data_IF_998433178525
#
_entry.id   IF_998433178525
#
_cell.length_a   1.000
_cell.length_b   1.000
_cell.length_c   1.000
_cell.angle_alpha   90.00
_cell.angle_beta   90.00
_cell.angle_gamma   90.00
#
_symmetry.space_group_name_H-M   'P 1'
#
loop_
_entity.id
_entity.type
_entity.pdbx_description
1 polymer ?
#
# COMPACT_ATOMS: atom_id res chain seq x y z
N UNK A 1 -8.22 -16.63 17.91
CA UNK A 1 -6.66 -17.51 17.88
C UNK A 1 -6.23 -16.97 16.63
N UNK A 2 -4.89 -16.50 16.99
CA UNK A 2 -3.80 -16.35 15.83
C UNK A 2 -2.64 -17.47 15.14
N UNK A 3 -3.15 -18.15 14.38
CA UNK A 3 -2.33 -19.10 13.88
C UNK A 3 -1.22 -18.78 13.77
N UNK A 4 -0.23 -19.21 14.41
CA UNK A 4 1.29 -18.98 14.01
C UNK A 4 1.36 -20.03 13.52
N UNK A 5 1.85 -19.62 11.92
CA UNK A 5 2.45 -20.43 11.08
C UNK A 5 4.00 -20.70 11.32
N UNK A 6 4.72 -21.64 11.64
CA UNK A 6 6.01 -21.95 12.25
C UNK A 6 6.41 -22.75 10.37
N UNK A 7 7.10 -21.69 9.83
CA UNK A 7 8.26 -22.26 9.07
C UNK A 7 9.40 -23.00 9.18
N UNK A 8 9.52 -24.09 9.18
CA UNK A 8 10.82 -24.92 8.85
C UNK A 8 11.30 -25.58 9.73
N UNK A 9 10.53 -25.42 11.43
CA UNK A 9 11.32 -26.53 12.49
C UNK A 9 10.13 -26.86 13.06
N UNK A 10 10.15 -28.04 13.15
CA UNK A 10 9.39 -29.11 14.53
C UNK A 10 10.10 -28.73 15.53
N UNK A 11 9.72 -27.71 16.14
CA UNK A 11 9.95 -27.50 18.04
C UNK A 11 8.69 -28.25 18.23
N UNK A 12 9.17 -29.15 19.19
CA UNK A 12 8.54 -29.62 20.12
C UNK A 12 8.30 -28.51 21.69
N UNK A 13 7.30 -27.95 21.81
CA UNK A 13 6.60 -27.24 22.86
C UNK A 13 5.98 -27.91 23.85
N UNK A 14 6.41 -28.54 24.66
CA UNK A 14 6.04 -29.10 26.16
C UNK A 14 5.16 -27.75 26.74
N UNK A 15 3.99 -27.88 26.36
CA UNK A 15 2.85 -27.05 26.92
C UNK A 15 3.16 -27.45 28.53
N UNK A 16 3.39 -26.84 29.00
CA UNK A 16 2.90 -27.23 30.66
C UNK A 16 1.36 -26.70 30.74
N UNK A 17 0.42 -28.10 30.88
CA UNK A 17 -0.78 -27.59 31.15
C UNK A 17 -1.03 -26.90 32.61
N UNK A 18 -1.23 -25.93 32.45
CA UNK A 18 -1.44 -24.99 33.91
C UNK A 18 -2.54 -25.39 34.06
N UNK A 19 -2.92 -26.40 35.33
CA UNK A 19 -3.87 -27.14 35.65
C UNK A 19 -4.99 -25.83 35.65
N UNK A 20 -6.64 -25.62 35.38
CA UNK A 20 -7.29 -24.97 35.69
C UNK A 20 -7.45 -24.61 36.99
N UNK A 21 -6.99 -23.14 37.33
CA UNK A 21 -7.10 -22.33 38.29
C UNK A 21 -8.53 -22.11 38.32
N UNK A 22 -8.84 -23.40 39.59
CA UNK A 22 -10.49 -23.13 40.42
C UNK A 22 -10.91 -21.70 41.07
N UNK A 23 -10.98 -20.89 40.21
CA UNK A 23 -11.12 -19.69 40.52
C UNK A 23 -11.93 -18.76 39.87
N UNK A 24 -13.05 -18.56 39.79
CA UNK A 24 -13.44 -17.46 38.69
C UNK A 24 -12.92 -16.23 39.15
N UNK A 25 -12.24 -15.54 38.67
CA UNK A 25 -11.85 -14.25 38.94
C UNK A 25 -12.84 -13.47 39.04
N UNK A 26 -13.46 -13.20 39.95
CA UNK A 26 -14.91 -12.51 39.63
C UNK A 26 -14.41 -11.22 39.70
N UNK A 27 -14.78 -10.02 38.54
CA UNK A 27 -14.57 -9.04 38.23
C UNK A 27 -14.99 -8.20 39.30
N UNK A 28 -14.33 -7.92 40.32
CA UNK A 28 -14.87 -7.03 41.70
C UNK A 28 -15.21 -5.35 41.21
N UNK A 29 -16.68 -5.60 39.80
CA UNK A 29 -16.73 -4.22 39.43
C UNK A 29 -17.92 -3.66 40.54
N UNK A 30 -18.20 -2.93 40.84
CA UNK A 30 -19.21 -1.96 41.95
C UNK A 30 -20.63 -1.78 40.60
N UNK A 31 -21.34 -1.76 41.08
CA UNK A 31 -22.97 -1.21 40.47
C UNK A 31 -22.24 0.11 39.96
N UNK A 32 -21.77 1.13 41.00
CA UNK A 32 -21.76 2.30 40.45
C UNK A 32 -20.34 2.03 39.09
N UNK A 33 -19.69 1.63 39.36
CA UNK A 33 -18.55 1.18 38.12
C UNK A 33 -18.97 0.81 37.35
N UNK A 34 -20.42 0.22 37.33
CA UNK A 34 -20.72 -0.38 35.97
C UNK A 34 -21.87 0.88 35.16
N UNK A 35 -22.69 1.62 36.08
CA UNK A 35 -23.17 2.54 35.65
C UNK A 35 -22.03 3.77 35.16
N UNK A 36 -21.20 4.23 35.64
CA UNK A 36 -20.56 5.06 35.07
C UNK A 36 -19.77 4.83 33.71
N UNK A 37 -19.46 3.38 33.49
CA UNK A 37 -18.96 3.01 32.50
C UNK A 37 -20.15 3.26 31.54
N UNK A 38 -21.24 2.27 31.42
CA UNK A 38 -22.22 2.74 30.83
C UNK A 38 -22.93 3.82 30.17
N UNK A 39 -22.49 5.10 31.48
CA UNK A 39 -22.66 6.43 31.25
C UNK A 39 -21.62 6.90 29.90
N UNK A 40 -20.17 6.75 30.12
CA UNK A 40 -19.22 6.76 29.03
C UNK A 40 -19.38 6.58 28.03
N UNK A 41 -19.63 5.00 28.05
CA UNK A 41 -20.40 5.16 26.38
C UNK A 41 -21.45 5.43 25.79
N UNK A 42 -21.88 5.58 26.28
CA UNK A 42 -23.53 6.52 25.80
C UNK A 42 -22.40 7.61 25.52
N UNK A 43 -22.16 8.53 26.19
CA UNK A 43 -21.04 9.71 25.96
C UNK A 43 -20.47 10.17 24.47
N UNK A 44 -19.17 8.41 24.52
CA UNK A 44 -18.68 8.35 23.51
C UNK A 44 -19.97 8.12 21.87
N UNK A 45 -20.80 7.44 21.96
CA UNK A 45 -21.88 6.95 21.04
C UNK A 45 -22.55 8.11 20.55
N UNK A 46 -22.99 8.89 21.33
CA UNK A 46 -23.35 10.32 20.70
C UNK A 46 -22.41 11.21 20.25
N UNK A 47 -20.76 11.53 20.29
CA UNK A 47 -20.05 11.77 19.87
C UNK A 47 -19.67 11.09 18.40
N UNK A 48 -19.64 9.77 18.41
CA UNK A 48 -19.43 8.78 17.44
C UNK A 48 -20.67 9.47 16.16
N UNK A 49 -22.11 8.64 16.76
CA UNK A 49 -22.53 9.05 16.00
C UNK A 49 -23.33 10.78 15.26
N UNK A 50 -22.75 11.51 16.28
CA UNK A 50 -23.37 13.33 15.49
C UNK A 50 -22.14 13.01 14.46
N UNK A 51 -20.61 12.51 14.59
CA UNK A 51 -19.42 12.50 13.76
C UNK A 51 -20.04 11.78 12.43
N UNK A 52 -20.56 10.69 12.64
CA UNK A 52 -21.06 9.75 11.60
C UNK A 52 -22.55 10.23 10.59
N UNK A 53 -23.17 11.40 11.64
CA UNK A 53 -23.82 12.00 10.77
C UNK A 53 -23.59 12.78 9.65
N UNK A 54 -21.94 13.58 9.77
CA UNK A 54 -21.43 14.28 9.14
C UNK A 54 -21.25 14.13 7.49
N UNK A 55 -21.12 12.00 7.62
CA UNK A 55 -21.06 11.50 6.41
C UNK A 55 -21.99 12.15 5.38
N UNK A 56 -21.01 11.49 3.84
CA UNK A 56 -21.33 12.12 2.80
C UNK A 56 -22.70 11.08 2.76
N UNK A 57 -23.90 11.15 1.55
CA UNK A 57 -24.77 10.17 1.68
C UNK A 57 -25.24 10.25 0.22
N UNK A 58 -26.39 9.64 -0.26
CA UNK A 58 -26.83 9.11 -1.34
C UNK A 58 -27.38 10.44 -2.30
N UNK A 59 -28.21 10.86 -1.04
CA UNK A 59 -29.35 12.12 -1.62
C UNK A 59 -28.29 13.24 -2.05
N UNK A 60 -26.82 13.38 -1.53
CA UNK A 60 -25.94 14.19 -1.66
C UNK A 60 -25.02 14.16 -3.37
N UNK A 61 -25.39 13.09 -3.81
CA UNK A 61 -24.14 12.31 -4.67
C UNK A 61 -24.79 13.49 -5.71
N UNK A 62 -25.94 13.85 -5.90
CA UNK A 62 -26.31 14.00 -7.57
C UNK A 62 -25.16 15.18 -8.45
N UNK A 63 -25.38 16.27 -7.43
CA UNK A 63 -24.82 17.85 -7.52
C UNK A 63 -23.20 17.52 -8.32
N UNK A 64 -22.10 16.73 -7.92
CA UNK A 64 -21.07 17.06 -7.59
C UNK A 64 -20.94 16.64 -9.31
N UNK A 65 -21.20 15.21 -10.05
CA UNK A 65 -21.06 14.46 -10.75
C UNK A 65 -21.49 15.39 -12.30
N UNK A 66 -22.85 15.63 -12.10
CA UNK A 66 -23.15 16.86 -12.88
C UNK A 66 -22.60 18.03 -13.56
N UNK A 67 -22.10 18.63 -11.92
CA UNK A 67 -21.31 19.92 -12.09
C UNK A 67 -20.41 19.29 -13.01
N UNK A 68 -19.09 18.82 -12.55
CA UNK A 68 -17.78 18.72 -13.46
C UNK A 68 -17.76 17.64 -14.23
N UNK A 69 -19.40 16.24 -14.38
CA UNK A 69 -19.10 15.94 -16.07
C UNK A 69 -18.16 14.60 -15.55
N UNK A 70 -18.32 13.89 -14.60
CA UNK A 70 -17.91 12.57 -14.01
C UNK A 70 -18.90 11.81 -13.89
N UNK A 71 -18.69 10.51 -13.51
CA UNK A 71 -18.97 9.51 -13.59
C UNK A 71 -20.19 9.54 -12.50
N UNK A 72 -20.87 9.61 -12.44
CA UNK A 72 -22.21 9.41 -11.06
C UNK A 72 -22.11 8.64 -10.27
N UNK A 73 -21.98 7.28 -10.50
CA UNK A 73 -21.71 5.83 -9.56
C UNK A 73 -20.76 5.68 -8.85
N UNK A 74 -19.28 5.84 -9.66
CA UNK A 74 -18.22 5.78 -9.28
C UNK A 74 -18.16 7.13 -8.42
N UNK A 75 -18.85 8.18 -8.50
CA UNK A 75 -18.35 9.59 -7.57
C UNK A 75 -18.89 9.25 -6.33
N UNK A 76 -20.17 8.56 -6.16
CA UNK A 76 -21.08 8.45 -5.18
C UNK A 76 -20.12 7.17 -4.32
N UNK A 77 -19.60 6.18 -5.08
CA UNK A 77 -18.88 5.63 -4.03
C UNK A 77 -17.42 6.10 -3.62
N UNK A 78 -17.06 6.33 -4.22
CA UNK A 78 -15.72 7.17 -3.70
C UNK A 78 -16.58 8.32 -2.41
N UNK A 79 -17.36 8.94 -2.61
CA UNK A 79 -17.97 10.22 -1.38
C UNK A 79 -18.26 9.57 -0.32
N UNK A 80 -19.15 8.32 -0.54
CA UNK A 80 -19.41 7.30 0.15
C UNK A 80 -18.82 6.84 1.27
N UNK A 81 -17.78 6.06 0.52
CA UNK A 81 -16.79 5.23 0.78
C UNK A 81 -15.42 5.98 1.61
N UNK A 82 -15.21 7.14 1.47
CA UNK A 82 -14.96 8.08 2.13
C UNK A 82 -14.60 8.33 3.59
N UNK A 83 -16.30 8.07 3.60
CA UNK A 83 -16.58 8.44 5.11
C UNK A 83 -16.37 10.16 5.90
N UNK A 84 -16.26 10.15 6.43
CA UNK A 84 -15.54 11.40 7.39
C UNK A 84 -14.36 12.74 6.34
N UNK A 85 -14.10 11.63 5.61
CA UNK A 85 -12.97 12.32 4.28
C UNK A 85 -13.49 12.49 3.54
N UNK A 86 -14.49 12.79 2.86
CA UNK A 86 -15.72 13.44 1.83
C UNK A 86 -14.87 14.46 1.41
N UNK A 87 -15.45 15.67 2.45
CA UNK A 87 -14.62 17.05 1.89
C UNK A 87 -13.31 16.93 1.24
N UNK A 88 -12.27 16.48 1.73
CA UNK A 88 -10.87 16.32 0.99
C UNK A 88 -11.12 15.35 -0.54
N UNK A 89 -11.95 14.69 -0.47
CA UNK A 89 -12.08 13.87 -1.55
C UNK A 89 -12.82 14.95 -2.80
N UNK A 90 -13.81 15.73 -2.37
CA UNK A 90 -14.42 16.46 -3.10
C UNK A 90 -13.68 17.54 -3.55
N UNK A 91 -12.67 18.38 -2.33
CA UNK A 91 -11.97 19.18 -2.68
C UNK A 91 -10.65 18.65 -4.08
N UNK A 92 -10.59 17.55 -3.89
CA UNK A 92 -9.71 16.68 -4.75
C UNK A 92 -10.10 16.78 -6.40
N UNK A 93 -11.46 16.41 -6.49
CA UNK A 93 -12.00 16.40 -7.87
C UNK A 93 -12.58 17.74 -7.88
N UNK A 94 -13.09 18.81 -7.56
CA UNK A 94 -13.06 19.77 -7.74
C UNK A 94 -12.10 20.81 -8.24
N UNK A 95 -10.49 20.68 -7.66
CA UNK A 95 -9.40 21.57 -8.21
C UNK A 95 -8.60 20.69 -9.12
N UNK A 96 -8.98 19.17 -9.29
CA UNK A 96 -8.33 18.64 -10.21
C UNK A 96 -8.83 19.08 -11.91
N UNK A 97 -7.71 19.80 -12.62
CA UNK A 97 -8.09 20.45 -14.08
C UNK A 97 -8.72 19.33 -15.00
N UNK A 98 -9.43 19.81 -15.36
CA UNK A 98 -10.69 19.20 -16.64
C UNK A 98 -10.31 17.91 -16.91
N UNK A 99 -9.22 18.14 -18.09
CA UNK A 99 -8.16 17.27 -18.87
C UNK A 99 -7.54 15.97 -18.27
N UNK A 100 -7.46 15.84 -16.47
CA UNK A 100 -6.73 15.00 -15.49
C UNK A 100 -8.24 14.76 -14.95
N UNK A 101 -9.70 15.28 -14.76
CA UNK A 101 -10.31 14.51 -14.13
C UNK A 101 -10.72 13.10 -14.11
N UNK A 102 -10.67 12.64 -15.27
CA UNK A 102 -10.38 10.71 -15.74
C UNK A 102 -9.45 10.50 -15.13
N UNK A 103 -8.09 10.80 -14.81
CA UNK A 103 -7.02 10.22 -14.21
C UNK A 103 -7.58 10.31 -13.06
N UNK A 104 -7.69 11.36 -12.91
CA UNK A 104 -8.55 11.59 -10.62
C UNK A 104 -9.51 10.67 -10.29
N UNK A 105 -10.41 10.55 -11.70
CA UNK A 105 -11.35 9.07 -11.36
C UNK A 105 -10.40 7.69 -10.90
N UNK A 106 -9.18 7.21 -12.18
CA UNK A 106 -8.82 6.32 -12.16
C UNK A 106 -7.73 5.92 -10.64
N UNK A 107 -7.13 7.72 -9.98
CA UNK A 107 -6.41 7.35 -8.69
C UNK A 107 -7.52 7.25 -7.92
N UNK A 108 -8.76 7.90 -7.89
CA UNK A 108 -9.69 7.19 -6.23
C UNK A 108 -10.02 5.70 -6.57
N UNK A 109 -10.07 5.52 -8.18
CA UNK A 109 -10.67 4.02 -8.32
C UNK A 109 -9.33 2.90 -7.76
N UNK A 110 -8.13 3.44 -7.40
CA UNK A 110 -7.07 2.31 -7.46
C UNK A 110 -6.34 2.41 -6.29
N UNK A 111 -6.69 3.74 -5.47
CA UNK A 111 -6.13 3.73 -3.65
C UNK A 111 -7.46 2.30 -2.66
N UNK A 112 -6.53 2.69 -1.72
CA UNK A 112 -7.23 1.70 -0.72
C UNK A 112 -8.45 2.39 0.12
N UNK A 113 -9.07 1.67 0.30
CA UNK A 113 -10.11 2.07 1.00
C UNK A 113 -9.55 3.05 2.73
N UNK A 114 -8.47 2.62 2.86
CA UNK A 114 -7.88 3.12 3.72
C UNK A 114 -7.37 4.76 3.51
N UNK A 115 -6.87 4.96 2.30
CA UNK A 115 -6.65 6.03 1.54
C UNK A 115 -7.40 6.58 1.32
N UNK A 116 -8.95 6.33 0.67
CA UNK A 116 -9.52 7.21 0.58
C UNK A 116 -9.97 8.00 1.99
N UNK A 117 -10.49 7.42 2.66
CA UNK A 117 -10.30 8.02 4.27
C UNK A 117 -9.95 8.84 4.89
N UNK A 118 -8.40 8.93 4.94
CA UNK A 118 -7.34 9.50 5.10
C UNK A 118 -6.52 10.36 4.54
N UNK A 119 -6.80 10.26 3.68
CA UNK A 119 -5.83 10.99 2.29
C UNK A 119 -5.51 12.79 2.58
N UNK A 120 -5.41 13.70 2.15
CA UNK A 120 -5.88 14.98 1.76
C UNK A 120 -5.61 15.54 0.84
N UNK A 121 -6.68 15.90 0.02
CA UNK A 121 -6.45 16.60 -1.40
C UNK A 121 -5.53 17.20 -2.26
N UNK A 122 -4.15 17.66 -0.94
CA UNK A 122 -3.17 18.44 -1.64
C UNK A 122 -2.40 17.21 -1.65
N UNK A 123 -2.14 16.11 -0.83
CA UNK A 123 -1.52 14.55 -1.27
C UNK A 123 -1.89 14.12 -2.55
N UNK A 124 -3.22 13.54 -2.68
CA UNK A 124 -3.93 13.38 -4.21
C UNK A 124 -3.39 14.68 -5.17
N UNK A 125 -3.74 15.62 -4.66
CA UNK A 125 -3.11 16.42 -6.11
C UNK A 125 -1.80 16.25 -6.61
N UNK A 126 -0.88 16.41 -5.87
CA UNK A 126 0.43 15.73 -5.74
C UNK A 126 0.73 14.56 -6.92
N UNK A 127 0.17 13.39 -6.66
CA UNK A 127 0.09 12.49 -7.13
C UNK A 127 -0.66 12.60 -8.58
N UNK A 128 -1.33 13.02 -8.58
CA UNK A 128 -2.28 13.09 -10.29
C UNK A 128 -1.53 14.28 -10.33
N UNK A 129 -1.05 15.46 -10.44
CA UNK A 129 -0.46 16.37 -10.97
C UNK A 129 1.26 16.24 -11.37
N UNK A 130 1.88 15.23 -10.69
CA UNK A 130 3.35 14.96 -11.40
C UNK A 130 3.32 13.45 -11.79
N UNK A 131 2.17 12.43 -12.21
CA UNK A 131 2.09 11.41 -12.70
C UNK A 131 2.95 11.48 -13.84
N UNK A 132 3.83 10.58 -14.09
CA UNK A 132 3.81 10.66 -15.89
C UNK A 132 3.33 9.62 -16.35
N UNK A 133 2.45 10.29 -17.76
CA UNK A 133 2.04 9.93 -17.84
C UNK A 133 2.50 8.92 -19.55
N UNK A 134 2.22 7.70 -19.67
CA UNK A 134 2.62 6.31 -20.15
C UNK A 134 1.60 5.79 -20.47
N UNK A 135 1.65 5.09 -21.95
CA UNK A 135 0.66 4.33 -22.53
C UNK A 135 1.28 3.18 -21.83
N UNK A 136 0.45 2.32 -21.05
CA UNK A 136 1.04 1.09 -20.67
C UNK A 136 -0.47 0.57 -19.84
N UNK A 137 -0.96 -0.89 -20.02
CA UNK A 137 -1.91 -1.57 -19.27
C UNK A 137 -1.53 -1.37 -17.77
N UNK A 138 -0.14 -1.29 -17.23
CA UNK A 138 0.58 -1.28 -15.97
C UNK A 138 0.09 0.14 -15.38
N UNK A 139 0.16 0.97 -15.91
CA UNK A 139 0.05 2.52 -15.45
C UNK A 139 -0.64 2.93 -14.61
N UNK A 140 -2.31 2.34 -14.22
CA UNK A 140 -3.40 2.73 -13.26
C UNK A 140 -2.36 2.41 -11.85
N UNK A 141 -2.31 1.03 -11.73
CA UNK A 141 -2.15 -0.19 -10.72
C UNK A 141 -0.78 0.30 -10.33
N UNK A 142 0.43 0.55 -11.08
CA UNK A 142 1.90 0.19 -10.86
C UNK A 142 2.53 1.73 -10.97
N UNK A 143 2.35 2.78 -11.74
CA UNK A 143 2.20 4.48 -11.45
C UNK A 143 1.30 5.08 -10.80
N UNK A 144 0.31 5.35 -11.39
CA UNK A 144 -0.44 6.10 -10.77
C UNK A 144 -0.84 5.63 -9.31
N UNK A 145 -0.83 4.65 -8.88
CA UNK A 145 -1.33 3.97 -7.28
C UNK A 145 -0.24 4.81 -6.79
N UNK A 146 -0.21 5.55 -5.88
CA UNK A 146 0.79 6.01 -5.19
C UNK A 146 1.46 5.53 -3.81
N UNK A 147 0.55 4.25 -3.40
CA UNK A 147 0.98 3.23 -2.02
C UNK A 147 1.35 1.95 -2.33
N UNK A 148 2.33 1.94 -1.87
CA UNK A 148 3.60 0.97 -2.51
C UNK A 148 3.00 -0.07 -1.65
N UNK A 149 3.24 -0.87 -0.08
CA UNK A 149 2.46 -1.05 0.67
C UNK A 149 1.90 -1.02 2.04
N UNK A 150 2.61 -0.67 3.39
CA UNK A 150 1.97 -0.32 4.34
C UNK A 150 2.80 1.17 4.88
N UNK A 151 3.50 1.97 4.26
CA UNK A 151 4.01 3.34 4.40
C UNK A 151 2.91 4.38 4.71
N UNK A 152 3.29 5.40 5.41
CA UNK A 152 2.05 6.04 5.23
C UNK A 152 2.26 7.18 4.38
N UNK A 153 1.18 7.74 3.34
CA UNK A 153 0.74 8.28 1.95
C UNK A 153 1.46 9.67 1.94
N UNK A 154 2.89 9.93 1.41
CA UNK A 154 2.88 11.24 1.41
C UNK A 154 3.25 11.98 0.03
N UNK A 155 2.71 13.21 -0.19
CA UNK A 155 3.07 14.04 -1.62
C UNK A 155 4.67 13.96 -2.05
N UNK A 156 5.41 12.88 -2.72
CA UNK A 156 6.76 12.58 -2.99
C UNK A 156 6.79 12.58 -4.56
N UNK A 157 5.63 12.73 -5.09
CA UNK A 157 6.09 12.34 -6.61
C UNK A 157 6.88 13.50 -7.36
N UNK A 158 6.08 15.35 -6.64
CA UNK A 158 7.27 16.16 -7.01
C UNK A 158 8.53 16.21 -6.42
N UNK A 159 8.39 15.79 -5.17
CA UNK A 159 10.07 15.69 -4.82
C UNK A 159 10.96 15.01 -5.72
N UNK A 160 10.58 14.36 -5.98
CA UNK A 160 11.51 12.86 -6.46
C UNK A 160 11.37 13.77 -8.46
N UNK A 161 10.67 13.60 -8.72
CA UNK A 161 10.58 14.60 -10.17
C UNK A 161 11.90 15.51 -9.69
N UNK A 162 11.87 16.74 -8.74
CA UNK A 162 12.92 17.91 -8.69
C UNK A 162 14.10 17.52 -8.33
N UNK A 163 14.18 16.17 -7.64
CA UNK A 163 15.77 16.09 -7.10
C UNK A 163 16.31 14.61 -7.85
N UNK A 164 15.81 13.43 -8.85
CA UNK A 164 16.45 12.71 -9.01
C UNK A 164 17.06 13.27 -10.36
N UNK A 165 18.26 12.82 -10.72
CA UNK A 165 18.84 13.26 -12.01
C UNK A 165 18.64 12.81 -13.13
N UNK A 166 17.91 14.37 -13.70
CA UNK A 166 17.10 14.02 -15.33
C UNK A 166 17.85 13.06 -16.62
N UNK A 167 19.38 12.90 -16.05
CA UNK A 167 19.88 12.28 -17.12
C UNK A 167 19.99 10.75 -16.84
N UNK A 168 20.08 10.73 -15.50
CA UNK A 168 20.00 9.16 -15.05
C UNK A 168 18.12 8.48 -15.32
N UNK A 169 16.94 9.42 -15.23
CA UNK A 169 15.54 9.23 -15.21
C UNK A 169 15.50 9.02 -16.47
N UNK A 170 16.40 9.93 -17.52
CA UNK A 170 16.01 9.50 -19.19
C UNK A 170 17.11 7.89 -19.47
N UNK A 171 18.16 7.51 -18.85
CA UNK A 171 18.87 5.90 -19.15
C UNK A 171 17.57 5.09 -18.38
N UNK A 172 17.45 5.34 -17.60
CA UNK A 172 16.47 4.72 -16.33
C UNK A 172 15.17 3.97 -17.06
N UNK A 173 14.57 5.28 -17.93
CA UNK A 173 13.35 4.29 -18.98
C UNK A 173 13.59 3.41 -20.00
N UNK A 174 15.01 3.30 -20.34
CA UNK A 174 15.22 2.37 -21.31
C UNK A 174 15.93 1.14 -20.65
N UNK A 175 16.48 1.40 -19.36
CA UNK A 175 17.50 0.35 -18.41
C UNK A 175 17.29 0.80 -16.80
N UNK A 176 15.60 0.01 -16.50
CA UNK A 176 15.34 0.76 -14.89
C UNK A 176 16.46 -0.22 -13.45
N UNK A 177 17.42 -0.86 -14.38
CA UNK A 177 18.39 -1.22 -13.74
C UNK A 177 19.48 -0.45 -13.09
N UNK A 178 19.23 0.46 -13.61
CA UNK A 178 20.04 2.03 -13.58
C UNK A 178 19.95 2.31 -12.17
N UNK A 179 18.09 2.08 -11.74
CA UNK A 179 17.82 2.83 -10.47
C UNK A 179 18.23 1.75 -9.40
N UNK A 180 18.04 0.56 -9.44
CA UNK A 180 18.62 -0.32 -8.37
C UNK A 180 19.97 -0.31 -8.22
N UNK A 181 20.93 -0.21 -9.45
CA UNK A 181 22.12 0.45 -9.04
C UNK A 181 22.60 1.39 -7.95
N UNK A 182 21.76 2.82 -8.27
CA UNK A 182 21.45 3.83 -7.77
C UNK A 182 21.38 3.23 -6.28
N UNK A 183 20.19 2.90 -6.18
CA UNK A 183 19.28 2.44 -4.86
C UNK A 183 20.92 1.78 -3.98
N UNK A 184 21.31 0.98 -4.46
CA UNK A 184 22.58 0.32 -3.65
C UNK A 184 23.43 0.71 -3.54
N UNK A 185 24.06 1.95 -4.41
CA UNK A 185 25.14 2.99 -3.90
C UNK A 185 24.80 4.22 -2.99
N UNK A 186 23.44 4.55 -3.17
CA UNK A 186 23.38 5.18 -2.46
C UNK A 186 22.70 5.27 -0.95
N UNK A 187 21.88 4.13 -0.63
CA UNK A 187 21.33 3.64 0.23
C UNK A 187 21.64 2.82 1.35
N UNK A 188 22.24 3.16 2.32
CA UNK A 188 22.86 2.43 3.26
C UNK A 188 21.43 1.66 4.42
N UNK A 189 22.30 0.33 4.12
CA UNK A 189 20.68 -0.66 4.93
C UNK A 189 21.50 -1.24 5.95
N UNK A 190 20.08 -0.31 7.62
CA UNK A 190 20.50 -0.79 8.81
C UNK A 190 19.21 -0.93 9.30
N UNK A 191 18.99 -2.03 9.29
CA UNK A 191 18.00 -2.88 10.04
C UNK A 191 17.86 -2.52 11.73
N UNK A 192 18.66 -2.58 12.32
CA UNK A 192 18.71 -2.39 13.74
C UNK A 192 18.30 -0.84 14.52
N UNK A 193 18.09 0.08 13.08
CA UNK A 193 17.88 1.29 13.47
C UNK A 193 15.96 1.06 13.21
N UNK A 194 15.65 0.00 13.18
CA UNK A 194 13.82 -0.19 12.82
C UNK A 194 13.27 -1.19 13.22
N UNK A 195 13.51 -1.44 14.47
CA UNK A 195 13.29 -2.65 15.27
C UNK A 195 12.16 -3.64 14.98
N UNK A 196 11.30 -2.04 15.04
CA UNK A 196 9.93 -2.45 15.35
C UNK A 196 9.17 -2.27 13.69
N UNK A 197 10.10 -2.42 12.30
CA UNK A 197 9.80 -2.34 11.05
C UNK A 197 8.86 -1.28 10.81
N UNK A 198 8.59 -0.35 11.00
CA UNK A 198 7.97 1.06 10.88
C UNK A 198 8.37 1.64 9.14
N UNK A 199 7.30 1.58 8.59
CA UNK A 199 7.97 1.99 7.28
C UNK A 199 8.46 3.49 7.48
N UNK A 200 9.55 3.99 7.15
CA UNK A 200 9.93 5.10 6.46
C UNK A 200 9.43 5.95 5.24
N UNK A 201 9.32 6.96 5.36
CA UNK A 201 8.62 7.58 3.80
C UNK A 201 9.74 7.85 3.26
N UNK A 202 9.52 7.69 1.87
CA UNK A 202 10.44 7.89 0.83
C UNK A 202 11.54 8.97 0.36
N UNK A 203 10.61 9.95 1.03
CA UNK A 203 11.38 11.28 1.11
C UNK A 203 12.16 11.19 2.36
N UNK A 204 11.79 10.65 3.20
CA UNK A 204 12.30 10.24 4.34
C UNK A 204 13.90 9.51 4.40
N UNK A 205 14.17 7.80 3.57
CA UNK A 205 14.48 7.65 2.82
C UNK A 205 15.93 8.43 2.12
N UNK A 206 15.66 9.02 0.95
CA UNK A 206 16.13 9.89 0.18
C UNK A 206 16.99 10.58 1.54
N UNK A 207 16.25 11.71 1.87
CA UNK A 207 17.03 12.33 3.23
C UNK A 207 17.79 11.64 3.87
N UNK A 208 17.54 10.89 4.30
CA UNK A 208 18.60 10.01 5.35
C UNK A 208 20.23 9.51 4.84
N UNK A 209 19.31 8.78 3.72
CA UNK A 209 20.28 7.88 2.58
C UNK A 209 20.98 6.67 3.64
N UNK A 210 19.67 6.34 4.68
CA UNK A 210 19.41 5.19 5.48
C UNK A 210 17.95 4.75 5.71
N UNK A 211 17.93 3.00 5.72
CA UNK A 211 16.82 2.50 5.59
C UNK A 211 17.19 1.38 6.19
N UNK A 212 15.99 0.29 6.35
CA UNK A 212 15.97 -0.62 6.37
C UNK A 212 15.68 -1.64 5.50
N UNK A 213 15.54 -2.90 5.35
CA UNK A 213 15.26 -3.26 4.01
C UNK A 213 13.65 -3.04 3.29
N UNK A 214 13.01 -3.10 3.98
CA UNK A 214 11.12 -2.98 3.75
C UNK A 214 11.21 -1.41 3.48
N UNK A 215 11.50 -0.53 4.31
CA UNK A 215 11.83 1.29 3.65
C UNK A 215 12.74 0.85 2.36
N UNK A 216 13.52 0.52 2.15
CA UNK A 216 14.44 0.24 0.74
C UNK A 216 13.36 0.51 -0.43
N UNK A 217 12.80 -1.15 -0.14
CA UNK A 217 12.12 -1.47 -0.93
C UNK A 217 10.61 -0.41 -1.63
N UNK A 218 10.00 -0.68 -0.43
CA UNK A 218 9.44 0.86 -0.54
C UNK A 218 9.60 2.11 -1.29
N UNK A 219 10.72 2.18 -0.65
CA UNK A 219 11.40 3.78 -1.73
C UNK A 219 12.04 4.10 -3.04
N UNK A 220 12.28 2.39 -3.40
CA UNK A 220 12.68 2.15 -4.78
C UNK A 220 11.64 2.16 -6.07
N UNK A 221 10.44 1.75 -5.01
CA UNK A 221 9.06 1.70 -5.99
C UNK A 221 8.47 2.95 -6.31
N UNK A 222 8.57 3.36 -4.84
CA UNK A 222 7.91 5.31 -4.86
C UNK A 222 8.75 5.65 -5.78
N UNK A 223 10.57 5.93 -6.37
CA UNK A 223 11.33 6.24 -7.08
C UNK A 223 10.92 5.75 -8.69
N UNK A 224 11.01 4.36 -8.72
CA UNK A 224 10.42 3.93 -10.05
C UNK A 224 9.16 4.62 -10.55
N UNK A 225 7.86 4.74 -9.65
CA UNK A 225 6.52 5.24 -10.01
C UNK A 225 6.93 6.85 -10.27
N UNK A 226 7.26 7.46 -9.27
CA UNK A 226 7.30 8.96 -9.81
C UNK A 226 8.24 9.42 -11.25
N UNK A 227 8.84 8.41 -11.53
CA UNK A 227 9.87 8.60 -13.14
C UNK A 227 8.92 7.95 -14.33
N UNK A 228 7.94 7.14 -13.92
CA UNK A 228 7.54 6.94 -14.69
C UNK A 228 7.66 5.45 -15.36
N UNK A 229 7.85 4.37 -14.28
CA UNK A 229 8.67 2.78 -14.15
C UNK A 229 7.59 2.22 -13.21
N UNK A 230 6.79 1.50 -14.06
CA UNK A 230 5.90 0.53 -13.29
C UNK A 230 6.47 -0.44 -12.49
N UNK A 231 6.61 -0.37 -10.74
CA UNK A 231 7.26 -1.26 -10.36
C UNK A 231 6.17 -1.47 -8.87
N UNK A 232 6.65 -2.29 -8.49
CA UNK A 232 5.43 -3.38 -7.32
C UNK A 232 6.60 -4.06 -6.67
N UNK A 233 5.91 -3.80 -4.64
CA UNK A 233 6.50 -5.27 -4.24
C UNK A 233 5.62 -6.15 -4.57
N UNK A 234 5.51 -7.26 -4.48
CA UNK A 234 4.98 -8.11 -5.18
C UNK A 234 4.34 -9.14 -4.09
N UNK A 235 2.82 -9.11 -3.82
CA UNK A 235 2.09 -9.37 -2.59
C UNK A 235 2.44 -11.13 -2.04
N UNK A 236 2.63 -11.82 -2.66
CA UNK A 236 2.95 -13.02 -2.22
C UNK A 236 4.01 -14.05 -1.64
N UNK A 237 5.26 -13.62 -2.66
CA UNK A 237 6.69 -13.41 -2.29
C UNK A 237 7.17 -12.82 -1.63
N UNK A 238 6.73 -10.91 -1.58
CA UNK A 238 7.44 -10.11 -1.22
C UNK A 238 8.29 -9.42 -1.78
N UNK A 239 8.53 -10.04 -3.24
CA UNK A 239 9.56 -9.40 -4.46
C UNK A 239 9.53 -8.55 -4.86
N UNK A 240 10.72 -7.28 -4.66
CA UNK A 240 10.56 -5.88 -5.16
C UNK A 240 10.42 -6.02 -7.12
N UNK A 241 10.28 -5.96 -7.35
CA UNK A 241 9.79 -5.74 -8.82
C UNK A 241 9.44 -4.30 -9.92
N UNK A 242 10.68 -4.60 -11.01
CA UNK A 242 10.02 -3.39 -12.07
C UNK A 242 9.58 -3.68 -13.41
N UNK A 243 8.94 -3.26 -14.27
CA UNK A 243 8.03 -3.67 -15.75
C UNK A 243 9.42 -3.60 -16.54
N UNK A 244 9.97 -4.51 -17.50
CA UNK A 244 10.43 -4.00 -18.84
C UNK A 244 9.17 -4.34 -19.81
N UNK A 245 8.55 -3.86 -20.50
CA UNK A 245 7.15 -3.58 -21.38
C UNK A 245 6.32 -4.47 -20.40
N UNK A 246 5.39 -5.33 -20.81
CA UNK A 246 4.44 -6.13 -19.62
C UNK A 246 5.32 -7.03 -18.95
N UNK A 247 6.84 -7.43 -18.78
CA UNK A 247 7.21 -8.61 -18.42
C UNK A 247 7.82 -8.09 -16.98
N UNK A 248 7.98 -8.48 -15.92
CA UNK A 248 8.26 -8.51 -14.41
C UNK A 248 10.01 -8.83 -14.04
N UNK A 249 10.50 -8.17 -14.23
CA UNK A 249 12.07 -8.41 -13.42
C UNK A 249 11.97 -8.40 -11.67
N UNK A 250 12.89 -9.16 -11.48
CA UNK A 250 12.68 -9.55 -9.60
C UNK A 250 13.93 -8.36 -9.80
N UNK A 251 14.36 -7.60 -8.76
CA UNK A 251 15.27 -6.51 -7.89
C UNK A 251 15.78 -7.54 -6.90
N UNK A 252 17.03 -7.56 -7.08
CA UNK A 252 18.10 -7.95 -6.09
C UNK A 252 19.15 -6.79 -6.00
N UNK A 253 18.79 -6.40 -4.81
CA UNK A 253 19.99 -5.70 -4.07
C UNK A 253 20.76 -6.48 -3.63
N UNK A 254 21.10 -7.47 -3.34
CA UNK A 254 22.09 -8.01 -3.07
C UNK A 254 22.98 -8.92 -3.89
N UNK A 255 22.84 -8.88 -4.96
CA UNK A 255 23.59 -9.53 -6.10
C UNK A 255 25.10 -9.19 -6.25
N UNK A 256 26.02 -9.37 -5.84
CA UNK A 256 27.22 -9.01 -6.47
C UNK A 256 27.04 -8.33 -8.03
N UNK A 257 27.97 -7.94 -8.59
CA UNK A 257 27.75 -7.30 -10.18
C UNK A 257 27.79 -8.73 -10.82
N UNK A 258 26.13 -8.69 -11.65
CA UNK A 258 25.86 -10.62 -12.14
C UNK A 258 26.77 -11.32 -12.99
N UNK A 259 27.45 -12.27 -12.32
CA UNK A 259 27.69 -13.25 -13.69
C UNK A 259 26.49 -13.85 -13.33
N UNK A 260 26.27 -13.96 -14.64
CA UNK A 260 24.95 -14.36 -15.69
C UNK A 260 24.53 -15.71 -15.09
N UNK A 261 23.46 -15.50 -14.20
CA UNK A 261 22.95 -16.50 -13.10
C UNK A 261 22.81 -17.91 -14.49
N UNK A 262 23.39 -18.80 -14.66
CA UNK A 262 22.87 -19.87 -15.57
C UNK A 262 21.13 -20.63 -15.40
N UNK A 263 20.52 -19.64 -16.09
CA UNK A 263 18.95 -20.34 -15.59
C UNK A 263 18.86 -21.71 -15.82
N UNK A 264 18.56 -22.69 -14.78
CA UNK A 264 18.29 -23.65 -14.61
C UNK A 264 16.55 -23.82 -14.74
N UNK A 265 16.39 -25.37 -15.91
CA UNK A 265 14.95 -25.56 -16.41
C UNK A 265 14.78 -26.43 -15.31
N UNK A 266 13.72 -26.23 -14.21
CA UNK A 266 13.24 -27.25 -13.70
C UNK A 266 11.89 -28.08 -14.54
N UNK A 267 12.28 -29.30 -15.09
CA UNK A 267 11.23 -29.78 -15.70
C UNK A 267 10.09 -30.83 -15.04
N UNK A 268 8.92 -30.56 -14.20
CA UNK A 268 8.11 -31.14 -13.22
C UNK A 268 7.54 -32.78 -14.39
N UNK A 269 7.62 -33.10 -14.30
CA UNK A 269 7.27 -34.65 -15.06
C UNK A 269 5.89 -35.33 -13.64
N UNK A 270 4.89 -35.17 -14.32
CA UNK A 270 3.65 -36.10 -13.71
C UNK A 270 3.36 -37.13 -14.20
N UNK A 271 3.70 -38.08 -13.39
CA UNK A 271 2.91 -39.41 -13.62
C UNK A 271 1.84 -39.76 -12.94
N UNK A 272 0.31 -39.74 -14.03
CA UNK A 272 -0.62 -39.38 -13.29
C UNK A 272 -0.90 -41.41 -12.41
N UNK A 273 -1.12 -41.28 -11.02
CA UNK A 273 -1.27 -42.25 -10.66
C UNK A 273 -3.05 -42.54 -10.89
N UNK A 274 -3.08 -43.61 -11.39
CA UNK A 274 -4.51 -44.02 -11.41
C UNK A 274 -5.61 -43.96 -10.53
N UNK A 275 -5.14 -43.86 -9.07
CA UNK A 275 -6.06 -43.76 -8.03
C UNK A 275 -6.64 -42.58 -7.54
N UNK A 276 -6.54 -41.45 -8.16
CA UNK A 276 -7.08 -40.11 -7.49
C UNK A 276 -8.61 -40.06 -8.22
N UNK A 277 -9.81 -40.83 -7.36
CA UNK A 277 -10.91 -40.31 -8.24
C UNK A 277 -11.37 -38.77 -8.10
N UNK A 278 -10.82 -38.19 -6.84
CA UNK A 278 -11.39 -36.40 -6.55
C UNK A 278 -10.08 -35.88 -6.11
N UNK A 279 -10.32 -35.25 -7.00
CA UNK A 279 -9.07 -34.12 -7.05
C UNK A 279 -9.32 -32.64 -6.25
N UNK A 280 -10.26 -32.59 -6.07
CA UNK A 280 -11.29 -31.74 -4.87
C UNK A 280 -10.36 -30.98 -3.87
N UNK A 281 -9.81 -32.26 -2.62
CA UNK A 281 -9.45 -32.27 -1.95
C UNK A 281 -7.35 -32.42 -1.33
N UNK A 282 -7.01 -31.74 -2.12
CA UNK A 282 -5.58 -31.86 -2.53
C UNK A 282 -4.70 -30.53 -2.65
#
# INVERSE_FOLDING_TARGET
GSEMCIRDSIETVTLDVIPPVDGSIAACVTDEQKEANAKRLHEEDVIRNKYVGTFYTEEKAEALPKELGIDPLKTADFMIGSRGNWREIEKFLRDAPADKRPMAMDLLNVISAKDLRDTPASVLADHLNNAQAVQSSLFTEYILNPRVANEFLTPYRKFFAANVDSALVKKAKADPQLIVDWVKDNISINDSLNPQRIPIMPMGVWKSRVADKGSRDIFFVAVCRSIGIPARIEPVAGKVQYAKGLNWVDVDFEAAEQTVAKQGKVVASYQPIKALQDPKYY
#
